data_IF_063303291751
#
_entry.id   IF_063303291751
#
_cell.length_a   1.000
_cell.length_b   1.000
_cell.length_c   1.000
_cell.angle_alpha   90.00
_cell.angle_beta   90.00
_cell.angle_gamma   90.00
#
_symmetry.space_group_name_H-M   'P 1'
#
loop_
_entity.id
_entity.type
_entity.pdbx_description
1 polymer ?
#
# COMPACT_ATOMS: atom_id res chain seq x y z
N UNK A 1 11.61 8.22 -12.88
CA UNK A 1 10.38 7.65 -13.08
C UNK A 1 10.40 7.17 -14.84
N UNK A 2 9.71 6.30 -15.26
CA UNK A 2 9.95 5.79 -16.77
C UNK A 2 8.25 6.80 -17.08
N UNK A 3 8.86 7.75 -18.11
CA UNK A 3 7.20 8.46 -18.67
C UNK A 3 6.72 7.32 -19.77
N UNK A 4 5.28 7.58 -19.80
CA UNK A 4 4.75 6.45 -20.95
C UNK A 4 3.75 7.60 -21.53
N UNK A 5 3.69 7.81 -23.10
CA UNK A 5 2.46 8.42 -23.90
C UNK A 5 1.59 7.58 -24.23
N UNK A 6 -0.08 7.68 -23.50
CA UNK A 6 -0.82 7.27 -24.00
C UNK A 6 -1.37 7.11 -25.57
N UNK A 7 -1.81 7.04 -25.88
CA UNK A 7 -2.04 7.03 -28.04
C UNK A 7 -2.90 8.41 -27.92
N UNK A 8 -3.92 9.27 -26.93
CA UNK A 8 -4.30 10.26 -26.64
C UNK A 8 -4.01 11.60 -26.58
N UNK A 9 -2.21 11.24 -26.51
CA UNK A 9 -1.40 12.16 -25.93
C UNK A 9 -1.33 12.75 -24.34
N UNK A 10 -2.02 11.48 -23.55
CA UNK A 10 -1.54 11.97 -22.02
C UNK A 10 -0.15 11.65 -21.62
N UNK A 11 0.49 11.90 -20.88
CA UNK A 11 1.58 11.17 -19.98
C UNK A 11 1.35 10.65 -18.67
N UNK A 12 1.73 9.32 -18.54
CA UNK A 12 2.35 9.12 -17.70
C UNK A 12 2.99 8.53 -16.87
N UNK A 13 2.89 9.07 -15.31
CA UNK A 13 4.56 8.61 -14.86
C UNK A 13 4.09 7.21 -14.01
N UNK A 14 5.33 6.91 -13.43
CA UNK A 14 5.16 5.27 -12.55
C UNK A 14 5.71 6.08 -11.20
N UNK A 15 4.97 5.59 -10.23
CA UNK A 15 5.50 5.95 -8.97
C UNK A 15 6.14 4.83 -8.42
N UNK A 16 7.46 4.26 -8.53
CA UNK A 16 7.95 3.15 -8.12
C UNK A 16 7.88 3.20 -6.82
N UNK A 17 7.36 2.37 -5.99
CA UNK A 17 7.08 1.93 -4.36
C UNK A 17 7.61 0.73 -4.41
N UNK A 18 8.05 -0.01 -4.78
CA UNK A 18 8.61 -1.58 -4.63
C UNK A 18 9.39 -1.46 -3.68
N UNK A 19 10.09 -1.08 -4.01
CA UNK A 19 11.87 -1.18 -3.28
C UNK A 19 11.62 -0.48 -1.51
N UNK A 20 10.85 0.38 -1.65
CA UNK A 20 10.53 1.34 -0.11
C UNK A 20 9.28 0.28 0.33
N UNK A 21 8.96 -0.40 -0.18
CA UNK A 21 7.48 -0.95 0.30
C UNK A 21 8.35 -2.59 0.97
N UNK A 22 9.53 -2.95 -0.01
CA UNK A 22 9.75 -4.13 0.48
C UNK A 22 10.92 -4.44 1.84
N UNK A 23 10.88 -3.05 1.95
CA UNK A 23 11.98 -2.43 3.25
C UNK A 23 10.86 -2.32 4.74
N UNK A 24 9.43 -2.66 4.19
CA UNK A 24 8.63 -2.44 5.57
C UNK A 24 7.70 -3.57 5.86
N UNK A 25 8.33 -4.51 6.09
CA UNK A 25 7.65 -5.99 6.20
C UNK A 25 6.27 -5.66 7.50
N UNK A 26 6.86 -4.91 8.83
CA UNK A 26 5.87 -4.16 9.93
C UNK A 26 5.65 -3.18 9.81
N UNK A 27 4.93 -2.60 8.27
CA UNK A 27 3.84 -1.90 8.42
C UNK A 27 2.55 -2.77 8.18
N UNK A 28 2.62 -4.22 8.04
CA UNK A 28 1.49 -4.86 8.26
C UNK A 28 0.66 -4.76 9.57
N UNK A 29 -0.69 -5.21 9.27
CA UNK A 29 -1.56 -5.27 10.40
C UNK A 29 -1.48 -6.80 10.86
N UNK A 30 -0.61 -7.82 10.43
CA UNK A 30 -0.35 -9.16 10.77
C UNK A 30 -1.63 -9.74 11.26
N UNK A 31 -1.90 -10.22 13.07
CA UNK A 31 -2.86 -10.60 13.58
C UNK A 31 -4.10 -8.85 13.93
N UNK A 32 -3.63 -8.20 14.03
CA UNK A 32 -4.52 -6.98 14.80
C UNK A 32 -5.19 -6.31 13.24
N UNK A 33 -5.69 -7.23 12.20
CA UNK A 33 -6.56 -6.45 11.33
C UNK A 33 -7.88 -6.52 12.07
N UNK A 34 -9.01 -5.83 12.24
CA UNK A 34 -10.22 -5.49 12.56
C UNK A 34 -11.21 -6.93 12.57
N UNK A 35 -11.11 -7.59 13.64
CA UNK A 35 -11.97 -8.53 13.84
C UNK A 35 -13.54 -8.93 13.39
N UNK A 36 -14.12 -7.60 12.83
CA UNK A 36 -15.15 -7.13 12.36
C UNK A 36 -15.47 -7.81 10.77
N UNK A 37 -14.02 -7.46 10.14
CA UNK A 37 -14.12 -7.91 8.16
C UNK A 37 -13.88 -9.88 8.54
N UNK A 38 -13.38 -10.07 9.92
CA UNK A 38 -13.38 -11.42 9.67
C UNK A 38 -14.40 -12.14 9.79
N UNK A 39 -15.32 -12.59 9.28
CA UNK A 39 -17.08 -13.38 9.60
C UNK A 39 -16.80 -13.94 11.28
N UNK A 40 -17.18 -13.49 12.43
CA UNK A 40 -17.03 -14.22 13.59
C UNK A 40 -18.28 -15.71 13.56
N UNK A 41 -17.76 -16.18 12.15
CA UNK A 41 -17.44 -17.64 12.62
C UNK A 41 -17.09 -18.04 14.00
N UNK A 42 -17.64 -19.01 14.56
CA UNK A 42 -16.96 -19.66 15.90
C UNK A 42 -15.86 -20.46 16.09
N UNK A 43 -14.67 -20.05 15.65
CA UNK A 43 -13.75 -20.81 15.22
C UNK A 43 -12.37 -20.57 15.81
N UNK A 44 -11.98 -21.31 17.10
CA UNK A 44 -10.95 -21.15 17.94
C UNK A 44 -9.29 -21.23 17.14
N UNK A 45 -9.86 -20.55 16.25
CA UNK A 45 -8.02 -20.53 15.47
C UNK A 45 -7.90 -18.93 15.14
N UNK A 46 -6.53 -18.87 15.50
CA UNK A 46 -6.06 -17.67 15.19
C UNK A 46 -6.08 -17.24 14.64
N UNK A 47 -6.54 -16.14 14.17
CA UNK A 47 -7.04 -14.79 13.05
C UNK A 47 -5.31 -15.10 12.39
N UNK A 48 -5.58 -15.22 10.89
CA UNK A 48 -4.56 -15.34 9.87
C UNK A 48 -4.03 -13.90 9.73
N UNK A 49 -2.05 -13.92 9.41
CA UNK A 49 -1.75 -12.91 9.22
C UNK A 49 -1.81 -12.46 8.15
N UNK A 50 -2.11 -11.17 8.23
CA UNK A 50 -2.32 -9.88 6.22
C UNK A 50 -1.43 -9.60 6.45
N UNK A 51 -0.61 -10.08 5.49
CA UNK A 51 0.98 -9.65 4.93
C UNK A 51 0.76 -8.93 3.31
N UNK A 52 -0.81 -8.55 3.05
CA UNK A 52 -1.19 -8.23 1.98
C UNK A 52 -1.17 -6.54 2.27
N UNK A 53 -2.09 -6.18 2.96
CA UNK A 53 -2.82 -5.07 3.29
C UNK A 53 -1.56 -4.27 4.31
N UNK A 54 -1.70 -3.00 4.83
CA UNK A 54 -0.95 -1.65 5.24
C UNK A 54 -1.96 -1.24 6.67
N UNK A 55 -1.14 -0.87 7.66
CA UNK A 55 -1.55 -0.49 8.72
C UNK A 55 -1.59 0.98 8.43
N UNK A 56 -2.65 1.47 9.09
CA UNK A 56 -2.07 3.26 9.39
C UNK A 56 -2.56 3.53 10.57
N UNK A 57 -1.19 4.99 10.78
CA UNK A 57 -0.95 5.41 10.11
C UNK A 57 0.43 4.36 9.57
N UNK A 58 1.13 4.34 8.17
CA UNK A 58 2.12 3.32 7.80
C UNK A 58 2.62 3.46 6.55
N UNK A 59 2.90 2.71 6.14
CA UNK A 59 3.80 2.98 4.38
C UNK A 59 2.99 3.79 3.50
N UNK A 60 1.86 3.60 3.20
CA UNK A 60 0.73 4.19 2.81
C UNK A 60 1.50 5.92 2.67
N UNK A 61 1.51 6.36 3.90
CA UNK A 61 1.40 7.73 4.02
C UNK A 61 2.66 7.96 3.12
N UNK A 62 3.82 7.39 3.67
CA UNK A 62 5.22 7.55 2.73
C UNK A 62 4.62 7.44 0.96
N UNK A 63 4.20 6.62 0.74
CA UNK A 63 3.78 6.65 -0.79
C UNK A 63 3.26 7.43 -0.77
N UNK A 64 2.38 8.19 -0.53
CA UNK A 64 1.34 9.84 -0.69
C UNK A 64 2.32 11.08 -0.83
N UNK A 65 3.34 10.62 0.09
CA UNK A 65 4.28 11.55 0.19
C UNK A 65 5.11 11.62 -1.01
N UNK A 66 5.29 10.68 -1.25
CA UNK A 66 6.22 10.46 -2.90
C UNK A 66 5.46 10.64 -4.31
N UNK A 67 4.08 10.17 -4.06
CA UNK A 67 3.27 11.15 -5.39
C UNK A 67 3.26 12.38 -4.66
N UNK A 68 2.90 13.10 -4.18
CA UNK A 68 2.36 14.80 -3.84
C UNK A 68 3.73 15.35 -4.29
N UNK A 69 5.01 14.83 -3.94
CA UNK A 69 6.33 15.08 -4.41
C UNK A 69 5.87 15.17 -6.00
N UNK A 70 6.26 14.21 -6.55
CA UNK A 70 5.83 13.98 -7.87
C UNK A 70 4.87 14.98 -8.61
N UNK A 71 3.64 15.10 -7.94
CA UNK A 71 2.19 15.64 -8.71
C UNK A 71 3.33 16.96 -9.05
N UNK A 72 4.00 18.18 -7.77
CA UNK A 72 4.06 19.01 -7.58
C UNK A 72 5.37 19.57 -8.44
N UNK A 73 6.29 18.61 -9.01
CA UNK A 73 7.83 18.89 -9.67
C UNK A 73 6.98 18.47 -11.75
N UNK A 74 5.25 18.55 -11.95
CA UNK A 74 5.08 19.06 -12.69
C UNK A 74 5.06 20.42 -13.14
#
# INVERSE_FOLDING_TARGET
GTEEEAPNGSIAKLVDITYCSLLRPDGHPGKYRDSNFISKSESTQPVPNDCLHWCLPGPIDTWNEILLQMIKDI
#
